data_IF_998480345293
#
_entry.id   IF_998480345293
#
_cell.length_a   1.000
_cell.length_b   1.000
_cell.length_c   1.000
_cell.angle_alpha   90.00
_cell.angle_beta   90.00
_cell.angle_gamma   90.00
#
_symmetry.space_group_name_H-M   'P 1'
#
loop_
_entity.id
_entity.type
_entity.pdbx_description
1 polymer ?
#
# COMPACT_ATOMS: atom_id res chain seq x y z
N UNK A 1 -9.23 57.86 -10.61
CA UNK A 1 -8.92 56.60 -10.20
C UNK A 1 -8.04 55.37 -10.51
N UNK A 2 -6.89 54.77 -10.23
CA UNK A 2 -5.77 54.71 -11.12
C UNK A 2 -5.57 53.04 -10.83
N UNK A 3 -5.94 52.54 -11.76
CA UNK A 3 -5.84 50.38 -11.27
C UNK A 3 -4.56 50.03 -11.54
N UNK A 4 -3.68 50.52 -10.84
CA UNK A 4 -2.17 49.58 -10.88
C UNK A 4 -2.88 48.24 -10.86
N UNK A 5 -2.57 47.37 -12.19
CA UNK A 5 -2.30 46.21 -11.89
C UNK A 5 -0.66 45.37 -11.22
N UNK A 6 -0.87 45.45 -9.96
CA UNK A 6 0.02 44.92 -9.42
C UNK A 6 0.32 43.79 -9.78
N UNK A 7 1.38 43.46 -10.91
CA UNK A 7 2.15 41.64 -10.92
C UNK A 7 2.57 41.28 -9.84
N UNK A 8 1.81 40.54 -9.62
CA UNK A 8 1.83 39.37 -8.28
C UNK A 8 2.85 38.44 -9.15
N UNK A 9 4.13 38.39 -9.35
CA UNK A 9 5.41 37.18 -9.38
C UNK A 9 4.43 36.15 -8.33
N UNK A 10 4.23 35.33 -9.59
CA UNK A 10 3.68 34.03 -9.22
C UNK A 10 4.94 33.28 -8.21
N UNK A 11 5.21 33.07 -7.24
CA UNK A 11 6.61 32.55 -6.96
C UNK A 11 6.57 30.97 -7.54
N UNK A 12 7.76 30.49 -7.87
CA UNK A 12 7.49 29.21 -8.78
C UNK A 12 6.64 28.22 -7.40
N UNK A 13 5.68 27.65 -8.25
CA UNK A 13 5.45 26.28 -7.43
C UNK A 13 6.49 25.23 -8.77
N UNK A 14 6.91 24.90 -8.36
CA UNK A 14 7.83 23.73 -8.82
C UNK A 14 7.32 22.43 -7.57
N UNK A 15 5.81 21.99 -8.57
CA UNK A 15 5.60 20.82 -8.38
C UNK A 15 5.81 20.38 -9.76
N UNK A 16 7.31 20.41 -10.55
CA UNK A 16 7.87 19.17 -11.28
C UNK A 16 8.15 18.78 -10.16
N UNK A 17 7.44 17.51 -9.30
CA UNK A 17 7.71 16.40 -8.41
C UNK A 17 8.51 15.65 -9.65
N UNK A 18 9.42 15.47 -10.23
CA UNK A 18 10.42 14.43 -10.72
C UNK A 18 10.26 13.21 -9.60
N UNK A 19 9.63 12.31 -9.99
CA UNK A 19 9.56 10.79 -10.02
C UNK A 19 10.17 10.66 -8.68
N UNK A 20 9.41 10.70 -7.35
CA UNK A 20 9.48 9.70 -6.31
C UNK A 20 8.80 8.87 -6.53
N UNK A 21 9.50 7.54 -7.02
CA UNK A 21 9.36 6.07 -7.73
C UNK A 21 9.54 5.23 -6.31
N UNK A 22 9.28 5.36 -5.60
CA UNK A 22 9.68 4.26 -4.58
C UNK A 22 10.49 3.47 -4.85
N UNK A 23 11.75 3.36 -4.16
CA UNK A 23 12.54 2.27 -4.95
C UNK A 23 12.07 0.89 -4.77
N UNK A 24 11.89 0.11 -5.98
CA UNK A 24 11.40 -0.78 -6.70
C UNK A 24 12.15 -2.23 -5.39
N UNK A 25 13.14 -2.15 -4.52
CA UNK A 25 13.80 -2.67 -3.66
C UNK A 25 13.17 -2.24 -2.57
N UNK A 26 12.65 -1.57 -1.87
CA UNK A 26 11.48 -1.01 -0.82
C UNK A 26 10.81 -1.59 -0.87
N UNK A 27 9.71 -1.46 -2.09
CA UNK A 27 8.39 -1.38 -2.21
C UNK A 27 8.68 -3.32 -2.04
N UNK A 28 9.34 -3.80 -2.94
CA UNK A 28 9.65 -5.33 -2.77
C UNK A 28 10.07 -5.87 -1.21
N UNK A 29 10.26 -5.01 -0.70
CA UNK A 29 10.62 -5.48 0.54
C UNK A 29 9.69 -5.57 1.61
N UNK A 30 8.80 -4.44 1.62
CA UNK A 30 7.53 -4.28 2.13
C UNK A 30 6.54 -5.41 1.79
N UNK A 31 6.53 -5.43 0.45
CA UNK A 31 5.64 -6.44 0.02
C UNK A 31 6.08 -7.66 0.92
N UNK A 32 7.55 -8.15 0.72
CA UNK A 32 7.62 -9.70 1.32
C UNK A 32 7.67 -9.61 2.77
N UNK A 33 7.45 -8.46 3.63
CA UNK A 33 7.00 -8.65 5.07
C UNK A 33 5.56 -8.41 5.29
N UNK A 34 4.85 -7.74 4.67
CA UNK A 34 3.23 -8.01 4.54
C UNK A 34 2.98 -10.01 4.28
N UNK A 35 3.42 -10.20 3.40
CA UNK A 35 3.75 -11.88 2.78
C UNK A 35 3.84 -12.64 4.23
N UNK A 36 4.93 -12.26 4.64
CA UNK A 36 5.07 -13.31 5.79
C UNK A 36 4.53 -12.91 7.35
N UNK A 37 3.78 -11.80 7.08
CA UNK A 37 2.52 -11.50 8.14
C UNK A 37 1.43 -12.17 7.91
N UNK A 38 1.60 -12.03 7.10
CA UNK A 38 -0.21 -12.69 6.39
C UNK A 38 0.14 -14.66 6.26
N UNK A 39 1.01 -14.83 6.00
CA UNK A 39 1.40 -16.20 6.44
C UNK A 39 1.06 -16.76 7.72
N UNK A 40 1.84 -15.59 8.75
CA UNK A 40 1.39 -16.41 10.43
C UNK A 40 0.12 -16.11 10.79
N UNK A 41 -0.68 -15.08 10.24
CA UNK A 41 -1.76 -14.97 10.67
C UNK A 41 -2.90 -16.04 10.25
N UNK A 42 -2.60 -16.27 9.00
CA UNK A 42 -3.32 -17.48 8.33
C UNK A 42 -3.20 -19.11 8.94
N UNK A 43 -1.82 -19.15 9.36
CA UNK A 43 -1.77 -20.16 10.32
C UNK A 43 -1.81 -20.31 11.70
N UNK A 44 -2.31 -18.96 11.89
CA UNK A 44 -2.80 -18.77 13.27
C UNK A 44 -4.23 -18.89 13.49
N UNK A 45 -5.02 -18.46 12.22
CA UNK A 45 -6.33 -18.56 12.21
C UNK A 45 -6.50 -20.55 12.11
N UNK A 46 -5.79 -20.70 11.44
CA UNK A 46 -5.75 -22.17 11.47
C UNK A 46 -5.94 -23.05 12.12
N UNK A 47 -5.12 -22.68 13.45
CA UNK A 47 -4.71 -23.21 14.75
C UNK A 47 -6.24 -23.07 15.93
N UNK A 48 -6.93 -22.24 15.31
CA UNK A 48 -7.90 -21.37 16.26
C UNK A 48 -9.13 -22.67 16.08
N UNK A 49 -9.19 -23.36 14.65
CA UNK A 49 -9.77 -24.33 14.85
C UNK A 49 -11.70 -23.84 14.52
N UNK A 50 -11.91 -25.58 14.98
CA UNK A 50 -13.59 -24.81 15.26
C UNK A 50 -14.12 -25.17 16.15
N UNK A 51 -13.19 -25.62 17.41
CA UNK A 51 -13.75 -25.85 18.68
C UNK A 51 -12.99 -24.46 20.07
N UNK A 52 -13.03 -23.45 19.25
CA UNK A 52 -12.59 -22.23 19.71
C UNK A 52 -13.50 -21.88 20.97
N UNK A 53 -12.71 -21.41 22.01
CA UNK A 53 -13.94 -20.87 23.32
C UNK A 53 -14.20 -19.46 22.67
N UNK A 54 -14.95 -18.47 23.34
CA UNK A 54 -15.64 -17.26 22.95
C UNK A 54 -14.47 -16.65 22.85
N UNK A 55 -13.28 -16.79 23.33
CA UNK A 55 -12.08 -15.60 23.61
C UNK A 55 -11.19 -16.39 21.97
N UNK A 56 -11.06 -17.49 21.80
CA UNK A 56 -10.76 -17.76 20.31
C UNK A 56 -11.25 -17.16 19.28
N UNK A 57 -12.82 -17.58 19.37
CA UNK A 57 -13.68 -16.78 18.13
C UNK A 57 -13.64 -14.96 18.23
N UNK A 58 -13.17 -14.50 19.15
CA UNK A 58 -12.98 -13.22 19.00
C UNK A 58 -11.25 -13.43 18.48
N UNK A 59 -10.44 -13.76 18.73
CA UNK A 59 -9.06 -13.78 18.10
C UNK A 59 -9.31 -14.28 16.91
N UNK A 60 -9.81 -15.52 16.28
CA UNK A 60 -10.57 -15.65 15.05
C UNK A 60 -11.04 -14.32 14.07
N UNK A 61 -11.96 -13.87 14.62
CA UNK A 61 -12.35 -12.79 14.11
C UNK A 61 -11.39 -11.52 13.81
N UNK A 62 -10.46 -10.81 14.49
CA UNK A 62 -9.33 -10.30 14.53
C UNK A 62 -8.51 -10.29 13.54
N UNK A 63 -8.13 -11.64 13.58
CA UNK A 63 -7.09 -12.15 12.63
C UNK A 63 -7.49 -12.32 11.34
N UNK A 64 -8.80 -12.64 11.10
CA UNK A 64 -9.50 -12.62 9.60
C UNK A 64 -9.67 -11.07 9.51
N UNK A 65 -9.60 -9.94 10.07
CA UNK A 65 -9.91 -8.99 9.73
C UNK A 65 -8.34 -8.17 9.17
N UNK A 66 -7.50 -8.63 9.73
CA UNK A 66 -5.79 -8.21 9.58
C UNK A 66 -5.80 -9.01 8.15
N UNK A 67 -6.00 -10.07 8.28
CA UNK A 67 -6.02 -11.36 6.74
C UNK A 67 -6.07 -10.21 5.61
N UNK A 68 -7.52 -9.75 5.73
CA UNK A 68 -8.12 -9.12 4.46
C UNK A 68 -7.68 -7.90 4.40
N UNK A 69 -7.12 -6.88 5.72
CA UNK A 69 -6.32 -5.49 4.94
C UNK A 69 -5.14 -5.67 4.83
N UNK A 70 -4.47 -6.83 4.98
CA UNK A 70 -2.75 -7.18 4.66
C UNK A 70 -3.13 -8.08 2.81
N UNK A 71 -4.41 -8.38 2.48
CA UNK A 71 -4.18 -9.07 0.98
C UNK A 71 -4.34 -7.56 0.45
N UNK A 72 -5.88 -6.78 0.98
CA UNK A 72 -6.03 -5.24 0.34
C UNK A 72 -4.17 -4.74 0.05
N UNK A 73 -3.30 -4.41 1.06
CA UNK A 73 -2.69 -4.14 0.87
C UNK A 73 -1.65 -4.39 -0.06
N UNK A 74 -1.43 -5.97 -0.40
CA UNK A 74 -0.49 -6.49 -1.62
C UNK A 74 -1.15 -6.28 -2.90
N UNK A 75 -2.70 -5.98 -2.60
CA UNK A 75 -3.40 -5.77 -4.02
C UNK A 75 -2.77 -4.27 -4.53
N UNK A 76 -2.89 -3.14 -3.44
CA UNK A 76 -2.16 -1.95 -4.24
C UNK A 76 -0.65 -1.60 -4.04
N UNK A 77 -0.52 -2.48 -3.49
CA UNK A 77 1.48 -2.38 -3.56
C UNK A 77 1.71 -3.45 -4.63
N UNK A 78 1.26 -4.25 -5.04
CA UNK A 78 0.62 -5.07 -6.85
C UNK A 78 0.57 -4.00 -7.78
N UNK A 79 -0.53 -3.63 -7.87
CA UNK A 79 -1.22 -2.26 -8.51
C UNK A 79 0.14 -1.29 -8.58
N UNK A 80 0.81 -0.39 -7.69
CA UNK A 80 1.82 0.27 -7.73
C UNK A 80 3.15 -0.53 -8.56
N UNK A 81 3.73 -1.41 -8.47
CA UNK A 81 4.43 -2.29 -9.35
C UNK A 81 4.29 -2.19 -10.53
N UNK A 82 2.97 -2.46 -11.05
CA UNK A 82 2.15 -2.50 -12.62
C UNK A 82 2.39 -1.62 -13.27
N UNK A 83 2.30 -0.29 -12.77
CA UNK A 83 2.40 1.33 -13.02
C UNK A 83 3.55 1.51 -13.52
N UNK A 84 4.90 0.90 -12.90
CA UNK A 84 6.19 0.87 -12.97
C UNK A 84 6.70 0.35 -14.73
N UNK A 85 6.23 -0.56 -14.62
CA UNK A 85 6.84 -1.07 -16.38
C UNK A 85 5.25 -1.31 -17.34
N UNK A 86 5.51 -0.02 -18.03
CA UNK A 86 4.18 0.18 -19.45
C UNK A 86 5.23 0.69 -20.34
N UNK A 87 6.95 1.02 -20.21
CA UNK A 87 7.62 1.97 -21.45
C UNK A 87 8.18 0.60 -22.47
N UNK A 88 8.54 -0.38 -22.61
CA UNK A 88 9.13 -0.83 -23.19
C UNK A 88 8.97 -2.26 -23.76
N UNK A 89 7.37 -2.08 -24.56
CA UNK A 89 7.42 -3.29 -26.01
C UNK A 89 7.77 -2.31 -26.86
N UNK A 90 8.48 -2.74 -27.66
CA UNK A 90 9.04 -2.49 -29.24
C UNK A 90 7.99 -2.55 -30.23
N UNK A 91 6.88 -1.58 -30.83
CA UNK A 91 6.25 -2.00 -32.09
C UNK A 91 6.46 -2.83 -32.49
#
# INVERSE_FOLDING_TARGET
>A
MSGEGVMAAHPAQVFAGEGDRPDSAEVLAERQAILAQLGKHRERLHKLGGDADDAGLVEAFELRIEVHRLDGLIAVIGQGLHRVEPENQPS
#
